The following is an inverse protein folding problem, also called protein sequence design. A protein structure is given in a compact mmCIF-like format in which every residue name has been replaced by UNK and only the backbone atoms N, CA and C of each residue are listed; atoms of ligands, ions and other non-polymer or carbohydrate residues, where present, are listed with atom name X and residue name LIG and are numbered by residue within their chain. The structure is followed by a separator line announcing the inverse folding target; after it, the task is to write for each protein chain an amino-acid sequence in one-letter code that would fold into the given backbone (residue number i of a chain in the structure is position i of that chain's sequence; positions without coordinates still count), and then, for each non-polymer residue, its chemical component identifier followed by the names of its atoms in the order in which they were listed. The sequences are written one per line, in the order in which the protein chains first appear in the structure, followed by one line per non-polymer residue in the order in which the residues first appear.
data_IF_931540522158
#
_entry.id   IF_931540522158
#
_cell.length_a   1.000
_cell.length_b   1.000
_cell.length_c   1.000
_cell.angle_alpha   90.00
_cell.angle_beta   90.00
_cell.angle_gamma   90.00
#
_symmetry.space_group_name_H-M   'P 1'
#
loop_
_entity.id
_entity.type
_entity.pdbx_description
1 polymer ?
#
# COMPACT_ATOMS: atom_id res chain seq x y z
N UNK A 1 6.44 -23.10 -7.25
CA UNK A 1 5.37 -22.90 -8.40
C UNK A 1 5.05 -22.82 -9.77
N UNK A 2 5.76 -23.25 -10.62
CA UNK A 2 6.15 -23.04 -12.25
C UNK A 2 5.99 -25.20 -12.17
N UNK A 3 7.06 -25.53 -11.41
CA UNK A 3 6.93 -26.55 -11.53
C UNK A 3 5.68 -27.69 -10.95
N UNK A 4 5.01 -26.82 -9.64
CA UNK A 4 3.99 -28.06 -9.41
C UNK A 4 2.96 -27.71 -10.22
N UNK A 5 2.49 -26.49 -10.71
CA UNK A 5 2.02 -26.16 -12.10
C UNK A 5 1.94 -27.03 -13.55
N UNK A 6 3.17 -27.58 -13.79
CA UNK A 6 3.77 -28.13 -14.96
C UNK A 6 3.52 -29.90 -14.23
N UNK A 7 3.44 -30.45 -13.23
CA UNK A 7 3.23 -31.45 -12.75
C UNK A 7 1.92 -31.93 -12.65
N UNK A 8 0.29 -30.31 -13.02
CA UNK A 8 -0.75 -30.90 -12.85
C UNK A 8 -1.06 -30.80 -11.32
N UNK A 9 -0.22 -30.33 -9.80
CA UNK A 9 -1.13 -30.32 -8.57
C UNK A 9 -0.96 -29.30 -8.19
N UNK A 10 -2.59 -29.20 -8.03
CA UNK A 10 -3.33 -28.06 -7.20
C UNK A 10 -2.52 -27.34 -6.19
N UNK A 11 -1.73 -26.12 -6.10
CA UNK A 11 -1.01 -25.49 -4.91
C UNK A 11 -1.32 -24.40 -4.50
N UNK A 12 -1.05 -23.80 -3.48
CA UNK A 12 -1.12 -22.06 -3.35
C UNK A 12 0.16 -21.64 -3.15
N UNK A 13 0.25 -20.66 -3.30
CA UNK A 13 1.83 -19.68 -3.92
C UNK A 13 1.96 -18.58 -2.48
N UNK A 14 2.11 -19.10 -1.08
CA UNK A 14 2.40 -17.92 0.14
C UNK A 14 4.04 -16.91 -0.81
N UNK A 15 3.14 -15.82 -0.06
CA UNK A 15 3.74 -14.50 -0.62
C UNK A 15 3.59 -13.72 0.69
N UNK A 16 4.68 -12.58 0.63
CA UNK A 16 4.56 -11.39 1.37
C UNK A 16 4.83 -10.42 0.86
N UNK A 17 4.38 -9.17 1.08
CA UNK A 17 4.07 -7.98 0.29
C UNK A 17 5.95 -7.41 0.83
N UNK A 18 6.72 -7.04 -0.37
CA UNK A 18 8.36 -6.48 -0.27
C UNK A 18 9.19 -7.68 0.32
N UNK A 19 8.29 -9.46 -0.01
CA UNK A 19 9.48 -10.50 0.29
C UNK A 19 9.42 -10.03 1.97
N UNK A 20 8.58 -9.56 3.08
CA UNK A 20 8.96 -9.31 4.05
C UNK A 20 8.76 -11.03 4.85
N UNK A 21 9.45 -11.02 5.95
CA UNK A 21 9.12 -12.65 6.84
C UNK A 21 10.90 -12.61 7.49
N UNK A 22 10.82 -13.60 7.56
CA UNK A 22 12.30 -14.03 8.73
C UNK A 22 13.27 -14.42 7.64
N UNK A 23 14.61 -14.19 8.24
CA UNK A 23 16.03 -13.87 7.51
C UNK A 23 15.62 -13.29 6.28
N UNK A 24 16.14 -14.11 5.09
CA UNK A 24 16.25 -13.74 3.65
C UNK A 24 14.59 -12.90 2.95
N UNK A 25 13.93 -12.99 3.93
CA UNK A 25 11.73 -13.17 3.34
C UNK A 25 11.55 -14.30 2.96
N UNK A 26 10.32 -13.63 2.77
CA UNK A 26 9.42 -14.71 1.39
C UNK A 26 9.19 -14.49 0.30
N UNK A 27 8.29 -15.15 -0.31
CA UNK A 27 8.67 -14.70 -1.56
C UNK A 27 7.39 -13.40 -2.46
N UNK A 28 8.18 -12.29 -2.81
CA UNK A 28 7.85 -11.07 -2.88
C UNK A 28 6.45 -11.26 -4.02
N UNK A 29 5.32 -10.91 -2.81
CA UNK A 29 3.99 -10.58 -3.84
C UNK A 29 3.88 -10.34 -5.29
N UNK A 30 4.25 -9.00 -5.51
CA UNK A 30 4.49 -8.35 -6.60
C UNK A 30 5.40 -8.91 -7.60
N UNK A 31 6.35 -9.19 -7.24
CA UNK A 31 7.09 -10.09 -8.38
C UNK A 31 6.27 -11.57 -8.40
N UNK A 32 5.76 -12.05 -7.83
CA UNK A 32 5.01 -13.55 -8.24
C UNK A 32 3.32 -13.01 -9.12
N UNK A 33 2.91 -11.91 -8.45
CA UNK A 33 1.37 -11.36 -9.40
C UNK A 33 2.13 -10.90 -10.79
N UNK A 34 3.29 -10.28 -11.17
CA UNK A 34 3.87 -9.52 -12.25
C UNK A 34 4.35 -11.04 -13.25
N UNK A 35 4.90 -11.86 -12.55
CA UNK A 35 5.04 -13.06 -13.16
C UNK A 35 4.28 -14.43 -13.87
N UNK A 36 2.83 -14.25 -12.93
CA UNK A 36 1.79 -14.79 -13.82
C UNK A 36 1.50 -14.18 -14.30
N UNK A 37 1.35 -12.75 -14.64
CA UNK A 37 0.27 -11.77 -15.59
C UNK A 37 0.96 -11.55 -16.55
N UNK A 38 2.41 -11.86 -16.58
CA UNK A 38 3.39 -10.96 -18.06
C UNK A 38 4.47 -12.02 -18.41
N UNK A 39 4.50 -13.27 -17.63
CA UNK A 39 5.87 -14.39 -18.17
C UNK A 39 5.15 -14.71 -19.15
N UNK A 40 5.50 -15.39 -20.46
CA UNK A 40 5.10 -16.48 -21.53
C UNK A 40 5.05 -17.69 -21.14
N UNK A 41 3.89 -18.13 -21.29
CA UNK A 41 3.12 -19.19 -20.85
C UNK A 41 2.64 -19.44 -19.82
N UNK A 42 3.00 -18.55 -18.71
CA UNK A 42 2.16 -18.67 -17.47
C UNK A 42 0.75 -17.57 -17.39
N UNK A 43 0.73 -16.70 -18.17
CA UNK A 43 -0.04 -15.39 -18.39
C UNK A 43 -1.38 -16.08 -19.53
N UNK A 44 -0.93 -17.31 -19.91
CA UNK A 44 -2.56 -17.64 -21.13
C UNK A 44 -3.11 -18.81 -20.56
N UNK A 45 -2.37 -19.05 -18.69
CA UNK A 45 -2.94 -20.22 -17.91
C UNK A 45 -4.24 -19.17 -16.60
N UNK A 46 -4.00 -18.13 -17.32
CA UNK A 46 -5.33 -17.69 -16.43
C UNK A 46 -5.21 -17.79 -14.27
N UNK A 47 -4.35 -17.78 -13.81
CA UNK A 47 -3.53 -18.65 -12.55
C UNK A 47 -4.39 -17.34 -11.68
N UNK A 48 -4.49 -15.99 -11.83
CA UNK A 48 -4.46 -15.08 -11.43
C UNK A 48 -6.15 -14.55 -11.13
N UNK A 49 -6.55 -14.53 -9.95
CA UNK A 49 -8.34 -13.72 -10.06
C UNK A 49 -8.24 -12.21 -10.67
N UNK A 50 -9.36 -12.00 -11.64
CA UNK A 50 -9.29 -10.66 -11.70
C UNK A 50 -9.28 -9.76 -10.93
N UNK A 51 -9.78 -10.15 -9.59
CA UNK A 51 -10.07 -9.00 -8.47
C UNK A 51 -8.32 -8.43 -8.34
N UNK A 52 -7.76 -9.00 -8.99
CA UNK A 52 -6.02 -8.33 -8.70
C UNK A 52 -5.75 -7.40 -9.23
N UNK A 53 -5.64 -6.28 -8.72
CA UNK A 53 -5.67 -4.79 -9.16
C UNK A 53 -3.71 -4.02 -8.95
N UNK A 54 -3.07 -4.34 -9.94
CA UNK A 54 -1.46 -4.00 -9.96
C UNK A 54 -1.58 -2.21 -9.58
N UNK A 55 -2.37 -1.62 -10.05
CA UNK A 55 -2.21 0.05 -9.67
C UNK A 55 -2.36 -0.08 -8.38
N UNK A 56 -2.44 -0.57 -7.49
CA UNK A 56 -2.28 -0.57 -5.86
C UNK A 56 -0.63 -1.07 -5.45
N UNK A 57 -0.09 -1.83 -6.41
CA UNK A 57 1.12 -1.98 -6.06
C UNK A 57 2.13 -1.18 -5.50
N UNK A 58 2.64 -0.29 -5.63
CA UNK A 58 3.18 0.87 -5.73
C UNK A 58 3.14 1.47 -3.75
N UNK A 59 1.51 1.67 -4.29
CA UNK A 59 0.97 1.89 -2.80
C UNK A 59 0.97 1.05 -1.64
N UNK A 60 1.30 -0.04 -1.96
CA UNK A 60 1.07 -0.91 -0.77
C UNK A 60 2.41 -1.30 -0.56
N UNK A 61 3.46 -1.35 -1.64
CA UNK A 61 4.70 -1.63 -1.52
C UNK A 61 5.58 -0.41 -0.52
N UNK A 62 4.77 0.79 -0.55
CA UNK A 62 5.91 1.84 0.16
C UNK A 62 4.91 2.22 1.48
N UNK A 63 3.63 1.08 1.68
CA UNK A 63 3.16 1.25 3.01
C UNK A 63 3.60 0.53 3.76
N UNK A 64 3.97 -0.78 3.31
CA UNK A 64 4.68 -2.15 3.51
C UNK A 64 5.73 -1.05 4.28
N UNK A 65 6.71 -0.42 3.41
CA UNK A 65 7.80 0.07 3.82
C UNK A 65 8.10 1.11 4.64
N UNK A 66 6.91 1.56 5.00
CA UNK A 66 6.58 2.87 6.22
C UNK A 66 6.39 2.41 7.47
N UNK A 67 5.70 1.05 7.19
CA UNK A 67 5.05 0.20 8.43
C UNK A 67 6.01 -0.46 9.27
N UNK A 68 6.78 -0.99 8.42
CA UNK A 68 8.13 -1.67 9.24
C UNK A 68 9.46 -1.36 9.23
N UNK A 69 10.07 0.36 8.43
CA UNK A 69 10.96 0.67 8.65
C UNK A 69 11.92 0.38 7.56
N UNK A 70 11.68 -0.59 6.94
CA UNK A 70 12.70 -1.09 6.04
C UNK A 70 12.66 -0.35 4.69
N UNK A 71 13.66 0.23 3.57
CA UNK A 71 13.44 0.87 2.42
C UNK A 71 12.80 -0.29 1.37
N UNK A 72 12.19 0.38 0.33
CA UNK A 72 12.30 -0.61 -0.88
C UNK A 72 13.42 -0.85 -1.41
N UNK A 73 14.32 -1.82 -1.66
CA UNK A 73 15.55 -2.14 -2.01
C UNK A 73 14.99 -1.55 -3.83
N UNK A 74 16.37 -0.89 -4.11
CA UNK A 74 16.46 -0.19 -5.55
C UNK A 74 15.93 -1.05 -6.76
N UNK A 75 16.93 -2.24 -6.73
CA UNK A 75 16.73 -3.32 -7.63
C UNK A 75 15.40 -4.27 -7.38
N UNK A 76 14.30 -3.99 -6.25
CA UNK A 76 13.43 -5.04 -6.46
C UNK A 76 12.24 -4.69 -7.54
N UNK A 77 11.91 -5.64 -8.02
CA UNK A 77 10.92 -6.31 -9.17
C UNK A 77 9.65 -4.88 -9.28
N UNK A 78 9.41 -4.49 -9.68
CA UNK A 78 8.21 -3.68 -10.47
C UNK A 78 8.39 -2.22 -9.63
N UNK A 79 8.64 -2.34 -8.21
CA UNK A 79 8.46 -1.12 -7.18
C UNK A 79 9.81 -0.80 -6.53
N UNK A 80 11.04 -1.00 -7.51
CA UNK A 80 12.59 -0.98 -7.56
C UNK A 80 12.63 0.34 -7.77
N UNK A 81 13.37 1.48 -7.18
CA UNK A 81 13.69 2.62 -7.79
C UNK A 81 13.96 2.73 -9.33
N UNK A 82 14.88 1.41 -9.54
CA UNK A 82 15.46 1.29 -11.20
C UNK A 82 14.65 0.35 -12.22
N UNK A 83 13.65 0.09 -11.40
CA UNK A 83 12.65 -0.97 -11.62
C UNK A 83 12.25 -0.61 -13.35
N UNK A 84 12.69 0.68 -13.88
CA UNK A 84 12.14 1.54 -14.98
C UNK A 84 12.85 2.42 -15.66
N UNK A 85 14.54 2.06 -15.12
CA UNK A 85 15.55 3.34 -15.30
C UNK A 85 16.31 2.64 -16.65
N UNK A 86 17.18 3.35 -17.12
CA UNK A 86 17.62 2.79 -18.65
C UNK A 86 18.64 3.76 -18.99
N UNK A 87 19.88 2.80 -18.52
CA UNK A 87 21.03 3.79 -18.45
C UNK A 87 21.72 3.78 -19.87
N UNK A 88 21.92 2.80 -20.81
CA UNK A 88 22.49 2.52 -21.81
C UNK A 88 21.86 3.78 -22.95
N UNK A 89 22.80 4.22 -23.86
CA UNK A 89 22.61 4.76 -25.60
C UNK A 89 21.61 4.19 -25.97
N UNK A 90 21.76 2.74 -26.04
CA UNK A 90 20.51 2.40 -27.30
C UNK A 90 19.59 1.69 -26.50
N UNK A 91 19.36 1.60 -25.49
CA UNK A 91 18.48 1.19 -24.63
C UNK A 91 17.70 2.43 -24.64
N UNK A 92 17.84 3.47 -24.26
CA UNK A 92 17.49 5.01 -24.48
C UNK A 92 16.69 5.43 -25.17
N UNK A 93 17.46 5.27 -26.57
CA UNK A 93 17.14 5.62 -27.78
C UNK A 93 15.71 4.81 -28.19
N UNK A 94 15.78 3.36 -28.00
CA UNK A 94 15.05 2.26 -28.13
C UNK A 94 13.56 2.41 -27.33
N UNK A 95 13.97 2.65 -26.00
CA UNK A 95 12.93 3.26 -25.45
C UNK A 95 12.30 4.50 -26.16
N UNK A 96 13.04 5.49 -26.00
CA UNK A 96 11.90 6.86 -26.86
C UNK A 96 11.75 6.61 -27.99
N UNK A 97 11.81 5.45 -28.70
CA UNK A 97 11.03 5.45 -30.10
C UNK A 97 10.29 4.42 -29.76
N UNK A 98 10.48 3.04 -29.38
CA UNK A 98 9.22 2.03 -28.71
C UNK A 98 9.10 1.68 -27.13
N UNK A 99 9.17 2.43 -26.39
CA UNK A 99 9.22 1.73 -24.82
C UNK A 99 9.16 0.13 -24.77
N UNK A 100 8.31 -0.54 -25.36
CA UNK A 100 7.80 -1.95 -25.32
C UNK A 100 8.74 -2.64 -25.85
N UNK A 101 10.05 -2.33 -27.04
CA UNK A 101 10.96 -3.01 -26.88
C UNK A 101 11.99 -3.51 -25.95
N UNK A 102 11.71 -2.40 -24.74
CA UNK A 102 12.64 -3.02 -24.09
C UNK A 102 11.82 -2.62 -22.08
N UNK A 103 10.54 -2.69 -22.32
CA UNK A 103 10.06 -3.08 -21.07
C UNK A 103 8.89 -4.28 -21.07
N UNK A 104 8.54 -4.71 -20.41
CA UNK A 104 7.40 -5.56 -20.88
C UNK A 104 6.49 -5.37 -20.19
N UNK A 105 6.29 -4.28 -19.28
CA UNK A 105 4.89 -3.43 -18.87
C UNK A 105 5.28 -2.09 -18.47
N UNK A 106 4.05 -1.16 -18.07
CA UNK A 106 4.13 0.07 -17.61
C UNK A 106 4.53 0.21 -16.39
N UNK A 107 5.36 1.38 -15.77
CA UNK A 107 5.44 1.58 -14.14
C UNK A 107 3.91 2.07 -13.80
N UNK A 108 3.70 2.83 -14.74
CA UNK A 108 1.64 3.41 -14.76
C UNK A 108 0.57 2.24 -14.25
N UNK A 109 0.94 1.01 -15.36
CA UNK A 109 0.05 -0.39 -14.27
C UNK A 109 0.56 -0.42 -13.06
N UNK A 110 1.68 -0.67 -12.65
CA UNK A 110 1.62 -0.51 -10.95
C UNK A 110 1.07 0.18 -9.94
N UNK A 111 0.96 1.42 -10.87
CA UNK A 111 0.26 3.10 -10.04
C UNK A 111 1.51 3.66 -8.88
N UNK A 112 2.61 3.53 -10.70
CA UNK A 112 3.82 4.48 -10.05
C UNK A 112 3.53 5.96 -10.76
N UNK A 113 4.22 6.63 -10.66
CA UNK A 113 4.06 7.89 -11.16
C UNK A 113 3.29 9.56 -10.18
N UNK A 114 2.37 8.86 -9.53
CA UNK A 114 1.44 9.90 -9.00
C UNK A 114 1.98 10.60 -7.90
N UNK A 115 2.27 12.04 -7.90
CA UNK A 115 3.16 12.92 -7.39
C UNK A 115 2.81 12.77 -5.77
N UNK A 116 4.21 12.43 -5.47
CA UNK A 116 3.75 12.54 -3.80
C UNK A 116 4.00 13.87 -3.42
N UNK A 117 2.52 14.30 -2.47
CA UNK A 117 2.33 15.69 -2.30
C UNK A 117 3.14 15.63 -0.68
N UNK A 118 4.47 16.24 -1.28
CA UNK A 118 5.28 16.22 0.37
C UNK A 118 4.58 17.57 1.02
N UNK A 119 3.61 17.62 2.39
CA UNK A 119 3.41 18.97 2.78
C UNK A 119 4.59 19.19 3.31
N UNK A 120 4.98 20.95 2.19
CA UNK A 120 5.74 21.45 3.30
C UNK A 120 4.89 22.61 3.47
N UNK A 121 5.17 22.51 4.94
CA UNK A 121 4.57 23.01 6.11
C UNK A 121 3.92 23.05 7.72
N UNK A 122 2.92 23.82 8.14
CA UNK A 122 2.29 23.01 9.39
C UNK A 122 1.35 22.07 9.23
N UNK A 123 1.96 21.04 9.47
CA UNK A 123 1.66 19.39 9.42
C UNK A 123 0.64 19.91 10.53
N UNK A 124 -0.60 19.75 10.15
CA UNK A 124 -1.73 19.50 11.72
C UNK A 124 -1.73 18.42 11.41
N UNK A 125 -0.86 17.20 12.82
CA UNK A 125 -0.85 15.93 13.16
C UNK A 125 -2.39 16.00 13.77
N UNK A 126 -3.25 15.08 13.59
CA UNK A 126 -4.30 14.50 14.16
C UNK A 126 -3.72 13.96 15.35
N UNK A 127 -2.52 13.99 16.24
CA UNK A 127 -2.00 13.30 17.28
C UNK A 127 -2.69 13.28 18.16
N UNK A 128 -2.10 12.64 19.40
CA UNK A 128 -2.71 12.67 20.55
C UNK A 128 -3.04 13.71 21.44
N UNK A 129 -2.72 14.81 21.13
CA UNK A 129 -2.87 16.51 22.14
C UNK A 129 -3.92 17.18 20.66
N UNK A 130 -4.33 16.67 19.32
CA UNK A 130 -5.29 17.19 18.42
C UNK A 130 -6.33 17.69 18.77
N UNK A 131 -6.81 18.32 18.68
CA UNK A 131 -8.31 19.12 19.04
C UNK A 131 -9.48 18.55 17.97
N UNK A 132 -10.46 18.66 18.40
CA UNK A 132 -11.24 18.65 17.52
C UNK A 132 -11.62 19.43 16.13
N UNK A 133 -11.57 20.65 16.03
CA UNK A 133 -11.12 21.05 14.89
C UNK A 133 -10.22 21.09 14.30
N UNK A 134 -8.88 20.63 14.57
CA UNK A 134 -7.73 20.21 13.70
C UNK A 134 -7.97 18.79 12.92
N UNK A 135 -8.67 18.14 13.70
CA UNK A 135 -8.97 16.97 13.24
C UNK A 135 -10.21 17.20 11.98
N UNK A 136 -11.28 17.82 12.15
CA UNK A 136 -12.01 18.08 11.15
C UNK A 136 -11.27 19.05 9.68
N UNK A 137 -10.40 19.35 10.28
CA UNK A 137 -9.75 20.47 8.79
C UNK A 137 -8.73 19.29 8.23
N UNK A 138 -7.98 18.27 8.98
CA UNK A 138 -7.73 17.12 8.15
C UNK A 138 -8.21 15.93 7.62
N UNK A 139 -10.05 15.98 8.03
CA UNK A 139 -10.63 14.72 7.48
C UNK A 139 -11.18 15.60 5.79
N UNK A 140 -11.16 17.14 6.29
CA UNK A 140 -12.18 17.52 5.30
C UNK A 140 -11.44 17.51 4.24
N UNK A 141 -9.88 17.99 4.09
CA UNK A 141 -8.77 17.43 3.14
C UNK A 141 -8.95 16.23 2.50
N UNK A 142 -9.09 15.10 3.11
CA UNK A 142 -9.32 13.87 3.00
C UNK A 142 -10.70 13.61 2.13
N UNK A 143 -11.73 14.58 2.18
CA UNK A 143 -12.78 14.51 1.29
C UNK A 143 -13.79 13.81 2.70
N UNK A 144 -13.96 13.92 3.43
CA UNK A 144 -14.89 12.69 4.29
C UNK A 144 -15.01 13.62 5.55
N UNK A 145 -16.67 13.42 5.14
CA UNK A 145 -17.47 14.26 6.23
C UNK A 145 -18.28 13.20 7.40
N UNK A 146 -18.71 13.97 8.44
CA UNK A 146 -19.31 13.22 9.63
C UNK A 146 -20.28 13.01 9.50
N UNK A 147 -21.54 12.44 9.68
CA UNK A 147 -22.94 12.50 9.94
C UNK A 147 -23.59 13.36 11.46
N UNK A 148 -22.95 13.27 12.28
CA UNK A 148 -23.12 14.04 13.25
C UNK A 148 -21.43 13.90 14.47
N UNK A 149 -21.23 14.86 15.56
CA UNK A 149 -20.16 15.33 16.11
C UNK A 149 -19.95 13.83 17.32
N UNK A 150 -20.75 13.40 17.47
CA UNK A 150 -21.01 11.85 18.02
C UNK A 150 -19.77 10.98 17.34
N UNK A 151 -20.19 10.53 15.77
CA UNK A 151 -18.97 10.00 14.90
C UNK A 151 -17.95 10.42 14.89
N UNK A 152 -17.85 12.17 14.27
CA UNK A 152 -16.72 12.62 14.76
C UNK A 152 -15.82 12.47 15.61
N UNK A 153 -16.00 12.65 17.14
CA UNK A 153 -15.50 12.16 18.17
C UNK A 153 -15.04 10.68 18.38
N UNK A 154 -15.97 9.52 17.75
CA UNK A 154 -15.42 8.69 17.69
C UNK A 154 -14.19 8.05 16.49
N UNK A 155 -14.45 8.59 15.47
CA UNK A 155 -13.29 8.37 14.51
C UNK A 155 -11.99 9.45 15.26
N UNK A 156 -11.74 10.43 15.53
CA UNK A 156 -10.85 10.94 16.78
C UNK A 156 -10.47 9.93 17.52
N UNK A 157 -10.86 9.54 18.28
CA UNK A 157 -10.63 8.37 19.65
C UNK A 157 -9.59 7.82 19.00
N UNK A 158 -10.21 6.94 17.68
CA UNK A 158 -9.79 5.80 17.66
C UNK A 158 -8.47 5.74 16.57
N UNK A 159 -8.42 7.01 15.87
CA UNK A 159 -7.06 7.76 15.40
C UNK A 159 -6.14 8.00 16.43
N UNK A 160 -6.50 8.64 17.54
CA UNK A 160 -5.52 8.94 18.66
C UNK A 160 -4.98 7.30 18.80
N UNK A 161 -5.90 6.33 19.25
CA UNK A 161 -5.73 5.16 19.97
C UNK A 161 -4.62 4.61 18.71
N UNK A 162 -5.07 4.54 17.27
CA UNK A 162 -3.85 4.04 16.46
C UNK A 162 -2.59 4.70 16.54
N UNK A 163 -2.30 5.56 16.90
CA UNK A 163 -1.32 7.07 16.76
C UNK A 163 -0.15 6.00 17.94
N UNK A 164 -0.68 6.15 19.08
CA UNK A 164 -0.60 5.63 20.30
C UNK A 164 -0.02 4.57 20.32
N UNK A 165 -0.66 3.37 19.82
CA UNK A 165 -0.16 1.79 19.53
C UNK A 165 0.88 1.88 18.36
N UNK A 166 0.80 2.70 17.71
CA UNK A 166 1.94 2.27 16.60
C UNK A 166 3.18 3.57 16.52
N UNK A 167 2.88 4.30 18.03
CA UNK A 167 4.03 5.01 17.78
C UNK A 167 4.26 6.38 16.97
N UNK A 168 3.40 6.13 15.64
CA UNK A 168 3.66 6.47 14.15
C UNK A 168 2.88 7.76 13.96
N UNK A 169 2.93 8.41 13.29
CA UNK A 169 1.80 9.32 12.59
C UNK A 169 1.00 8.62 11.72
N UNK A 170 -0.23 8.83 11.76
CA UNK A 170 -1.22 8.39 10.58
C UNK A 170 -0.54 8.72 9.58
N UNK A 171 -0.68 8.01 8.25
CA UNK A 171 -0.95 8.33 7.07
C UNK A 171 -2.47 8.17 6.55
N UNK A 172 -2.59 9.20 5.37
CA UNK A 172 -3.96 9.15 5.37
C UNK A 172 -4.76 8.50 5.06
N UNK A 173 -4.22 7.19 4.33
CA UNK A 173 -4.73 6.23 4.11
C UNK A 173 -5.36 4.98 5.53
N UNK A 174 -4.65 5.43 6.43
CA UNK A 174 -4.88 4.74 7.75
C UNK A 174 -6.09 5.90 8.08
N UNK A 175 -6.28 7.02 8.59
CA UNK A 175 -7.26 8.18 8.63
C UNK A 175 -8.60 7.77 7.90
N UNK A 176 -8.00 7.37 6.51
CA UNK A 176 -9.19 7.19 5.76
C UNK A 176 -10.08 5.91 6.27
N UNK A 177 -9.08 4.72 6.23
CA UNK A 177 -9.46 3.57 7.06
C UNK A 177 -10.44 3.38 7.97
N UNK A 178 -9.63 4.00 9.05
CA UNK A 178 -10.66 4.62 10.22
C UNK A 178 -11.84 4.71 10.52
N UNK A 179 -12.03 5.96 9.25
CA UNK A 179 -13.10 6.55 8.79
C UNK A 179 -13.95 5.82 8.37
N UNK A 180 -13.89 5.00 7.46
CA UNK A 180 -14.67 4.73 6.57
C UNK A 180 -15.11 3.11 7.64
N UNK A 181 -14.10 2.35 8.39
CA UNK A 181 -14.28 1.07 8.65
C UNK A 181 -14.07 0.89 10.36
N UNK A 182 -14.82 1.65 10.82
CA UNK A 182 -14.49 2.00 12.66
C UNK A 182 -13.88 0.73 13.32
N UNK A 183 -15.31 0.10 13.45
CA UNK A 183 -15.67 -0.94 14.12
C UNK A 183 -14.54 -1.76 13.70
N UNK A 184 -13.83 -2.24 12.02
CA UNK A 184 -12.34 -2.70 12.00
C UNK A 184 -11.26 -2.37 12.09
N UNK A 185 -11.38 -1.36 12.32
CA UNK A 185 -9.87 -0.22 12.90
C UNK A 185 -10.08 -1.04 14.18
N UNK A 186 -11.03 -0.59 15.34
CA UNK A 186 -11.28 -0.92 16.28
C UNK A 186 -10.77 -2.26 16.88
N UNK A 187 -11.14 -3.22 16.04
CA UNK A 187 -10.83 -4.64 16.40
C UNK A 187 -9.44 -5.27 15.77
N UNK A 188 -8.96 -4.49 14.61
CA UNK A 188 -7.28 -4.50 14.60
C UNK A 188 -6.73 -3.94 15.27
N UNK A 189 -6.55 -2.91 15.85
CA UNK A 189 -6.57 -2.09 17.16
C UNK A 189 -6.11 -2.76 18.26
N UNK A 190 -5.26 -4.08 18.33
CA UNK A 190 -5.19 -5.15 19.59
C UNK A 190 -5.81 -4.60 21.66
N UNK A 191 -5.32 -3.16 21.16
CA UNK A 191 -5.80 -2.30 22.27
C UNK A 191 -7.36 -2.46 22.81
N UNK A 192 -7.78 -2.25 23.94
CA UNK A 192 -9.07 -2.26 23.68
C UNK A 192 -9.65 -0.92 24.00
N UNK A 193 -10.22 -0.53 22.85
CA UNK A 193 -10.78 1.25 22.43
C UNK A 193 -11.32 1.43 24.08
N UNK A 194 -12.11 2.80 24.98
CA UNK A 194 -13.19 2.95 25.80
C UNK A 194 -14.09 2.67 24.37
N UNK A 195 -15.41 1.56 24.92
CA UNK A 195 -16.60 1.35 24.32
C UNK A 195 -16.93 2.50 23.71
N UNK A 196 -17.23 2.80 22.46
CA UNK A 196 -18.11 3.73 22.09
C UNK A 196 -19.14 3.87 22.46
N UNK A 197 -19.64 3.59 22.63
CA UNK A 197 -21.36 3.49 23.29
C UNK A 197 -21.13 4.31 24.31
N UNK A 198 -19.83 4.31 25.32
CA UNK A 198 -19.51 5.05 26.69
C UNK A 198 -19.09 6.41 27.28
N UNK A 199 -18.92 7.07 25.89
CA UNK A 199 -18.61 8.73 25.23
C UNK A 199 -20.25 9.22 25.36
N UNK A 200 -20.49 9.53 26.11
CA UNK A 200 -21.53 10.59 26.59
C UNK A 200 -21.07 11.59 27.63
#
# INVERSE_FOLDING_TARGET
AKGAIDAGVDAYINTCINGMGERAGNADLISVILTLRKSNGLKDLNLLDERVDLSKAWKIAKYASYAFGIPIPVNQVGVGGNAFAHESGIHADGALKDRRNYELYDFEELGRGEPEIIQTGRKITTGEYGGIKGFRNVYQKLEIEFKDKKEAYKILELARYANVHTQKPLIDDELRFIAHYPEQARQILTVTPPNLDDLD
#
